data_IF_279268289748
#
_entry.id   IF_279268289748
#
_cell.length_a   1.000
_cell.length_b   1.000
_cell.length_c   1.000
_cell.angle_alpha   90.00
_cell.angle_beta   90.00
_cell.angle_gamma   90.00
#
_symmetry.space_group_name_H-M   'P 1'
#
loop_
_entity.id
_entity.type
_entity.pdbx_description
1 polymer ?
#
# COMPACT_ATOMS: atom_id res chain seq x y z
N UNK A 1 -21.80 0.42 4.67
CA UNK A 1 -21.57 -1.02 3.70
C UNK A 1 -21.46 -1.16 2.14
N UNK A 2 -20.27 -1.52 2.05
CA UNK A 2 -19.65 -1.32 0.63
C UNK A 2 -20.46 -2.51 -0.01
N UNK A 3 -21.00 -2.19 -1.24
CA UNK A 3 -21.81 -3.45 -2.28
C UNK A 3 -20.38 -4.49 -2.58
N UNK A 4 -20.39 -5.85 -1.85
CA UNK A 4 -19.66 -6.67 -2.73
C UNK A 4 -20.94 -7.37 -3.53
N UNK A 5 -19.96 -7.21 -4.89
CA UNK A 5 -20.25 -8.22 -6.22
C UNK A 5 -19.45 -9.38 -6.34
N UNK A 6 -20.57 -10.32 -6.25
CA UNK A 6 -19.60 -12.06 -5.95
C UNK A 6 -18.49 -12.13 -6.25
N UNK A 7 -17.94 -12.87 -4.99
CA UNK A 7 -16.62 -13.48 -4.64
C UNK A 7 -16.99 -15.43 -5.60
N UNK A 8 -15.74 -15.00 -7.07
CA UNK A 8 -15.39 -16.31 -6.96
C UNK A 8 -14.34 -16.66 -6.48
N UNK A 9 -13.83 -17.47 -6.00
CA UNK A 9 -12.21 -18.45 -5.35
C UNK A 9 -11.28 -17.41 -5.55
N UNK A 10 -10.66 -16.57 -5.36
CA UNK A 10 -9.42 -15.81 -5.37
C UNK A 10 -9.38 -14.52 -6.02
N UNK A 11 -11.26 -14.23 -6.08
CA UNK A 11 -11.16 -12.49 -6.48
C UNK A 11 -12.47 -12.19 -5.97
N UNK A 12 -12.38 -10.59 -5.65
CA UNK A 12 -13.24 -9.86 -4.76
C UNK A 12 -13.43 -8.59 -6.04
N UNK A 13 -14.84 -8.05 -6.49
CA UNK A 13 -14.74 -7.24 -7.33
C UNK A 13 -15.56 -6.31 -6.61
N UNK A 14 -15.49 -4.71 -6.70
CA UNK A 14 -15.89 -3.35 -6.09
C UNK A 14 -15.89 -2.24 -7.05
N UNK A 15 -16.78 -1.42 -6.47
CA UNK A 15 -16.52 0.08 -6.93
C UNK A 15 -16.03 1.04 -6.01
N UNK A 16 -15.03 1.58 -6.87
CA UNK A 16 -14.50 2.39 -5.72
C UNK A 16 -15.16 3.81 -5.75
N UNK A 17 -15.36 3.74 -4.35
CA UNK A 17 -15.72 4.81 -4.15
C UNK A 17 -15.22 5.75 -2.67
N UNK A 18 -14.19 4.90 -2.50
CA UNK A 18 -13.28 5.81 -0.92
C UNK A 18 -11.68 5.73 -1.94
N UNK A 19 -10.94 6.54 -1.16
CA UNK A 19 -9.14 6.96 -1.16
C UNK A 19 -8.89 5.75 -1.39
N UNK A 20 -8.67 4.79 0.01
CA UNK A 20 -8.16 3.95 -0.02
C UNK A 20 -8.46 2.40 -0.05
N UNK A 21 -8.39 1.65 -0.58
CA UNK A 21 -8.38 -0.11 -0.55
C UNK A 21 -7.15 -0.29 0.82
N UNK A 22 -7.83 -0.99 2.14
CA UNK A 22 -6.94 -1.49 3.28
C UNK A 22 -7.03 -2.82 2.97
N UNK A 23 -5.84 -3.86 3.63
CA UNK A 23 -5.04 -4.98 2.73
C UNK A 23 -4.84 -5.35 4.39
N UNK A 24 -5.43 -6.59 4.39
CA UNK A 24 -4.84 -7.54 6.51
C UNK A 24 -3.70 -8.22 5.81
N UNK A 25 -2.54 -7.72 6.24
CA UNK A 25 -1.08 -8.88 6.61
C UNK A 25 -1.14 -9.54 7.43
N UNK A 26 -0.34 -10.56 7.58
CA UNK A 26 -0.22 -11.66 8.33
C UNK A 26 1.34 -12.46 7.61
N UNK A 27 2.02 -12.70 8.96
CA UNK A 27 3.37 -12.96 8.95
C UNK A 27 3.14 -15.07 8.74
N UNK A 28 2.53 -15.21 9.44
CA UNK A 28 1.77 -16.77 9.46
C UNK A 28 1.41 -17.27 7.66
N UNK A 29 1.49 -16.59 6.96
CA UNK A 29 0.97 -16.70 5.46
C UNK A 29 2.12 -16.62 4.50
N UNK A 30 2.13 -17.64 3.25
CA UNK A 30 2.88 -17.30 2.15
C UNK A 30 2.51 -16.11 1.46
N UNK A 31 3.57 -15.50 1.23
CA UNK A 31 3.25 -14.47 -0.06
C UNK A 31 2.91 -14.82 -1.35
N UNK A 32 1.77 -14.12 -1.72
CA UNK A 32 1.08 -14.65 -3.28
C UNK A 32 0.69 -13.33 -3.91
N UNK A 33 0.69 -13.90 -5.05
CA UNK A 33 0.30 -12.79 -6.12
C UNK A 33 -1.12 -11.99 -5.78
N UNK A 34 -1.11 -10.40 -6.09
CA UNK A 34 -2.22 -9.92 -6.01
C UNK A 34 -1.87 -8.86 -7.55
N UNK A 35 -3.27 -8.92 -7.87
CA UNK A 35 -3.30 -7.56 -9.46
C UNK A 35 -4.23 -7.47 -8.91
N UNK A 36 -4.57 -5.99 -8.87
CA UNK A 36 -5.64 -4.79 -9.04
C UNK A 36 -5.64 -4.44 -10.62
N UNK A 37 -7.05 -4.86 -10.99
CA UNK A 37 -7.63 -4.65 -12.83
C UNK A 37 -8.80 -3.67 -12.64
N UNK A 38 -8.34 -2.77 -13.66
CA UNK A 38 -9.35 -1.65 -13.79
C UNK A 38 -10.13 -1.96 -15.20
N UNK A 39 -10.95 -2.30 -15.33
CA UNK A 39 -11.84 -2.19 -17.11
C UNK A 39 -10.99 -3.18 -17.91
N UNK A 40 -10.57 -4.54 -17.24
CA UNK A 40 -9.62 -5.83 -17.51
C UNK A 40 -8.01 -4.81 -18.08
N UNK A 41 -7.47 -3.76 -17.80
CA UNK A 41 -6.07 -3.97 -17.89
C UNK A 41 -5.48 -4.16 -16.10
N UNK A 42 -4.50 -4.73 -16.32
CA UNK A 42 -4.19 -5.01 -14.45
C UNK A 42 -3.28 -3.40 -14.53
N UNK A 43 -3.67 -3.02 -13.61
CA UNK A 43 -2.74 -1.87 -13.07
C UNK A 43 -1.84 -1.65 -11.85
N UNK A 44 -2.18 -2.75 -10.79
CA UNK A 44 -0.76 -2.96 -10.17
C UNK A 44 -0.56 -4.82 -9.79
N UNK A 45 0.34 -4.91 -9.86
CA UNK A 45 0.77 -6.54 -9.42
C UNK A 45 1.75 -6.08 -8.37
N UNK A 46 1.51 -7.11 -7.22
CA UNK A 46 2.66 -6.93 -6.08
C UNK A 46 2.36 -8.35 -5.80
N UNK A 47 3.26 -8.94 -4.57
CA UNK A 47 3.06 -10.15 -3.56
C UNK A 47 2.84 -9.31 -2.21
N UNK A 48 1.92 -10.13 -1.07
CA UNK A 48 1.60 -9.93 -0.33
C UNK A 48 0.97 -11.25 1.04
N UNK A 49 1.17 -10.96 1.78
CA UNK A 49 0.99 -12.59 2.83
C UNK A 49 -0.47 -11.60 3.29
N UNK A 50 -1.96 -12.24 2.67
CA UNK A 50 -3.16 -11.18 3.17
C UNK A 50 -3.45 -12.50 3.81
N UNK A 51 -4.01 -11.99 5.25
CA UNK A 51 -4.13 -12.67 6.60
C UNK A 51 -5.89 -13.18 5.90
N UNK A 52 -5.96 -14.61 6.65
CA UNK A 52 -6.92 -15.49 6.62
C UNK A 52 -7.30 -15.28 8.11
N UNK A 53 -6.63 -14.99 8.85
CA UNK A 53 -7.36 -14.88 10.38
C UNK A 53 -7.00 -13.22 10.83
N UNK A 54 -6.58 -12.79 12.06
CA UNK A 54 -6.12 -11.95 12.76
C UNK A 54 -4.73 -11.51 11.91
N UNK A 55 -5.14 -10.08 11.15
CA UNK A 55 -3.75 -9.83 10.57
C UNK A 55 -2.46 -9.16 11.74
N UNK A 56 -1.64 -9.03 11.98
CA UNK A 56 -0.32 -8.69 12.32
C UNK A 56 -0.40 -7.18 12.11
N UNK A 57 -0.89 -6.27 11.05
CA UNK A 57 -0.92 -5.00 10.61
C UNK A 57 -1.76 -5.01 9.02
N UNK A 58 -2.22 -3.65 8.99
CA UNK A 58 -2.72 -3.38 7.81
C UNK A 58 -1.99 -2.82 6.94
N UNK A 59 -1.86 -2.89 5.30
CA UNK A 59 -1.19 -2.04 4.40
C UNK A 59 -2.49 -1.12 3.70
N UNK A 60 -2.19 -0.23 2.84
CA UNK A 60 -3.11 0.04 1.81
C UNK A 60 -3.06 0.50 0.44
N UNK A 61 -3.45 0.67 -0.27
CA UNK A 61 -3.11 1.25 -1.59
C UNK A 61 -4.05 1.92 -1.68
N UNK A 62 -3.51 3.51 -2.93
CA UNK A 62 -4.21 4.87 -3.03
C UNK A 62 -4.83 4.35 -4.23
N UNK A 63 -6.41 4.35 -4.59
CA UNK A 63 -7.27 4.04 -5.59
C UNK A 63 -7.65 5.28 -5.95
N UNK A 64 -7.75 6.64 -5.08
CA UNK A 64 -8.30 7.95 -5.59
C UNK A 64 -8.86 8.14 -7.03
N UNK A 65 -7.51 7.56 -7.84
CA UNK A 65 -7.17 8.19 -9.18
C UNK A 65 -8.56 6.26 -10.20
N UNK A 66 -8.70 5.79 -9.39
CA UNK A 66 -9.58 4.92 -10.03
C UNK A 66 -11.14 5.46 -9.23
N UNK A 67 -11.42 5.99 -8.73
CA UNK A 67 -12.82 6.63 -8.34
C UNK A 67 -13.91 6.31 -9.73
N UNK A 68 -14.97 5.66 -9.03
CA UNK A 68 -16.45 5.97 -10.05
C UNK A 68 -16.18 4.62 -10.59
N UNK A 69 -15.03 3.74 -10.52
CA UNK A 69 -14.58 2.89 -11.29
C UNK A 69 -14.44 1.34 -10.83
N UNK A 70 -14.85 0.07 -11.62
CA UNK A 70 -14.91 -1.31 -10.71
C UNK A 70 -13.80 -1.57 -11.04
N UNK A 71 -13.11 -2.02 -9.52
CA UNK A 71 -11.85 -2.90 -9.41
C UNK A 71 -12.22 -4.28 -9.07
N UNK A 72 -11.49 -5.23 -10.42
CA UNK A 72 -11.71 -6.68 -9.82
C UNK A 72 -9.71 -6.72 -8.90
N UNK A 73 -9.86 -7.33 -7.89
CA UNK A 73 -8.61 -7.61 -6.97
C UNK A 73 -8.85 -9.31 -6.93
N UNK A 74 -7.90 -10.11 -7.90
CA UNK A 74 -7.51 -11.09 -8.10
C UNK A 74 -6.04 -11.70 -6.91
N UNK A 75 -6.61 -12.62 -6.23
CA UNK A 75 -5.21 -13.71 -5.57
C UNK A 75 -4.87 -14.59 -5.86
N UNK A 76 -3.90 -14.73 -5.89
CA UNK A 76 -3.20 -16.52 -6.40
C UNK A 76 -3.67 -17.47 -5.22
N UNK A 77 -4.74 -18.36 -5.22
CA UNK A 77 -4.93 -19.29 -4.66
C UNK A 77 -6.26 -18.65 -3.89
N UNK A 78 -6.83 -19.54 -2.82
CA UNK A 78 -7.88 -19.31 -1.98
C UNK A 78 -7.67 -18.21 -1.02
N UNK A 79 -8.44 -17.20 0.12
CA UNK A 79 -7.71 -16.33 1.29
C UNK A 79 -9.18 -16.33 1.81
N UNK A 80 -9.17 -16.48 2.90
CA UNK A 80 -10.51 -15.71 3.63
C UNK A 80 -10.46 -14.11 3.98
N UNK A 81 -8.80 -13.76 3.90
CA UNK A 81 -8.01 -12.26 3.75
C UNK A 81 -9.30 -11.71 2.89
N UNK A 82 -9.30 -12.04 1.60
CA UNK A 82 -10.08 -11.21 0.44
C UNK A 82 -11.41 -10.31 1.01
N UNK A 83 -12.41 -11.70 1.82
CA UNK A 83 -13.72 -11.01 2.49
C UNK A 83 -13.39 -9.56 3.78
N UNK A 84 -11.79 -9.61 3.90
CA UNK A 84 -11.56 -8.44 5.03
C UNK A 84 -11.08 -7.16 4.34
N UNK A 85 -10.43 -7.30 3.03
CA UNK A 85 -10.51 -6.18 2.21
C UNK A 85 -11.47 -5.59 2.23
N UNK A 86 -10.85 -3.84 2.47
CA UNK A 86 -12.20 -2.40 2.74
C UNK A 86 -11.79 -1.87 2.36
N UNK A 87 -12.64 -0.62 1.25
CA UNK A 87 -12.16 0.65 0.85
C UNK A 87 -12.59 1.83 2.14
N UNK A 88 -11.54 2.99 2.53
CA UNK A 88 -11.99 4.08 3.11
C UNK A 88 -11.54 5.21 2.50
N UNK A 89 -11.69 6.76 3.42
CA UNK A 89 -10.73 7.67 3.12
C UNK A 89 -9.84 8.09 3.96
N UNK A 90 -9.44 7.09 5.06
CA UNK A 90 -8.39 6.73 5.84
C UNK A 90 -7.77 5.40 5.90
N UNK A 91 -6.83 5.00 5.79
CA UNK A 91 -6.04 3.78 6.04
C UNK A 91 -6.16 3.70 7.75
N UNK A 92 -6.10 2.12 7.23
CA UNK A 92 -6.41 1.32 8.81
C UNK A 92 -5.12 1.91 9.98
N UNK A 93 -5.68 2.05 11.31
CA UNK A 93 -4.93 2.45 12.10
C UNK A 93 -4.32 3.83 12.11
N UNK A 94 -4.69 4.64 11.09
CA UNK A 94 -4.35 6.23 10.61
C UNK A 94 -4.00 6.86 12.45
N UNK A 95 -4.95 7.02 13.24
CA UNK A 95 -4.93 7.81 14.73
C UNK A 95 -3.48 6.94 15.41
N UNK A 96 -3.15 5.89 15.57
CA UNK A 96 -1.73 5.65 15.55
C UNK A 96 -0.41 5.44 15.13
N UNK A 97 -0.69 6.21 13.59
CA UNK A 97 0.68 6.57 13.24
C UNK A 97 1.44 7.45 13.75
N UNK A 98 2.76 6.73 13.05
CA UNK A 98 3.74 7.21 13.81
C UNK A 98 4.11 7.31 15.68
N UNK A 99 3.32 6.87 16.34
CA UNK A 99 2.79 6.37 17.95
C UNK A 99 3.03 5.27 17.92
N UNK A 100 3.52 4.40 17.33
CA UNK A 100 4.02 2.97 17.08
C UNK A 100 5.37 2.96 18.43
N UNK A 101 4.94 2.06 19.34
CA UNK A 101 6.20 2.09 20.58
C UNK A 101 7.68 1.99 20.01
N UNK A 102 8.01 1.37 18.85
CA UNK A 102 9.59 1.39 18.03
C UNK A 102 9.86 1.97 17.60
N UNK A 103 8.59 3.13 16.87
CA UNK A 103 8.96 4.57 15.78
C UNK A 103 10.27 5.01 15.85
N UNK A 104 11.06 5.06 15.07
CA UNK A 104 11.97 5.91 15.52
C UNK A 104 11.82 7.48 15.35
N UNK A 105 12.62 8.15 16.24
CA UNK A 105 12.01 9.78 16.85
C UNK A 105 13.12 10.72 15.98
N UNK A 106 14.17 10.31 14.90
CA UNK A 106 15.07 11.10 14.57
C UNK A 106 15.49 10.28 13.32
N UNK A 107 14.88 9.89 12.52
CA UNK A 107 14.90 9.46 11.08
C UNK A 107 13.69 9.46 10.80
N UNK A 108 13.95 9.56 9.27
CA UNK A 108 12.75 9.13 8.52
C UNK A 108 12.27 7.97 8.20
N UNK A 109 11.03 7.65 8.80
CA UNK A 109 10.29 6.95 8.62
C UNK A 109 9.12 6.65 7.50
N UNK A 110 8.98 5.78 6.91
CA UNK A 110 7.77 5.98 5.80
C UNK A 110 6.45 4.94 6.87
N UNK A 111 5.19 5.92 6.44
CA UNK A 111 4.12 5.58 7.29
C UNK A 111 3.59 3.74 7.26
N UNK A 112 3.72 3.11 6.44
CA UNK A 112 4.07 1.04 6.49
C UNK A 112 4.68 1.75 5.60
N UNK A 113 5.35 -0.06 5.71
CA UNK A 113 6.00 -0.84 5.00
C UNK A 113 7.39 -0.91 5.20
N UNK A 114 8.09 -1.26 4.01
CA UNK A 114 9.42 -1.78 4.38
C UNK A 114 10.04 -0.47 3.57
N UNK A 115 11.48 0.06 4.45
CA UNK A 115 12.17 1.59 3.44
C UNK A 115 13.81 0.82 3.46
N UNK A 116 14.66 1.15 2.59
CA UNK A 116 15.72 1.22 2.46
C UNK A 116 16.61 2.11 1.60
N UNK A 117 17.93 1.98 0.84
CA UNK A 117 18.39 2.89 0.51
C UNK A 117 17.84 4.10 -0.28
N UNK A 118 18.23 5.22 0.43
CA UNK A 118 17.65 5.93 0.01
C UNK A 118 18.43 6.73 -1.91
N UNK A 119 17.67 7.09 -2.70
CA UNK A 119 17.88 7.58 -4.68
C UNK A 119 17.88 9.18 -4.44
N UNK A 120 18.42 9.34 -5.55
CA UNK A 120 17.80 10.60 -6.08
C UNK A 120 17.68 12.10 -5.26
N UNK A 121 18.25 12.16 -4.36
CA UNK A 121 18.35 13.14 -3.16
C UNK A 121 18.64 14.75 -4.19
N UNK A 122 18.12 15.52 -3.79
CA UNK A 122 17.61 16.84 -4.20
C UNK A 122 16.85 18.07 -3.85
N UNK A 123 17.72 19.15 -4.02
CA UNK A 123 16.73 20.36 -3.76
C UNK A 123 16.20 21.18 -4.78
N UNK A 124 15.02 20.88 -4.61
CA UNK A 124 14.80 22.31 -5.64
C UNK A 124 13.48 22.93 -5.20
N UNK A 125 13.08 23.73 -5.85
CA UNK A 125 12.37 25.28 -5.90
C UNK A 125 11.45 24.82 -4.12
N UNK A 126 13.06 24.93 -3.50
CA UNK A 126 13.48 25.20 -2.09
C UNK A 126 12.68 24.34 -0.81
N UNK A 127 12.85 23.18 -1.46
CA UNK A 127 12.75 22.02 -0.94
C UNK A 127 13.57 20.70 -1.15
N UNK A 128 13.66 20.27 0.06
CA UNK A 128 14.27 18.87 -0.17
C UNK A 128 13.68 17.64 -0.63
N UNK A 129 13.97 17.15 -1.35
CA UNK A 129 13.18 15.55 -1.94
C UNK A 129 14.43 14.59 -1.68
N UNK A 130 13.52 13.74 -0.98
CA UNK A 130 13.92 12.03 -0.13
C UNK A 130 13.03 11.00 -0.80
N UNK A 131 13.97 10.39 -2.69
CA UNK A 131 13.23 9.17 -2.77
C UNK A 131 14.01 7.69 -1.85
N UNK A 132 13.00 6.57 -2.00
CA UNK A 132 13.81 5.61 -1.32
C UNK A 132 13.30 4.34 -1.81
N UNK A 133 13.57 3.35 -1.86
CA UNK A 133 13.46 2.15 -2.10
C UNK A 133 12.06 1.88 -0.91
N UNK A 134 11.03 1.33 -1.28
CA UNK A 134 9.84 1.17 -0.59
C UNK A 134 9.22 -0.29 -1.16
N UNK A 135 8.56 -0.88 -0.02
CA UNK A 135 7.62 -1.81 -0.55
C UNK A 135 6.41 -1.43 0.38
N UNK A 136 5.47 -0.85 -0.07
CA UNK A 136 4.21 -0.39 1.05
C UNK A 136 3.51 -1.47 1.35
N UNK A 137 3.76 -2.75 1.11
CA UNK A 137 2.74 -3.91 1.14
C UNK A 137 3.41 -5.06 2.44
N UNK A 138 4.53 -4.96 2.53
CA UNK A 138 5.31 -5.38 3.66
C UNK A 138 6.55 -5.42 4.66
N UNK A 139 7.19 -5.89 5.10
CA UNK A 139 8.05 -5.24 5.93
C UNK A 139 9.58 -5.48 5.64
N UNK A 140 9.98 -6.70 4.30
CA UNK A 140 10.83 -7.17 3.66
C UNK A 140 10.94 -6.14 2.73
N UNK A 141 11.96 -6.78 1.75
CA UNK A 141 12.43 -6.30 0.45
C UNK A 141 11.86 -6.92 -0.65
N UNK A 142 10.76 -6.42 -1.33
CA UNK A 142 10.15 -6.82 -2.58
C UNK A 142 9.28 -5.85 -2.70
N UNK A 143 8.51 -6.06 -4.05
CA UNK A 143 7.27 -4.76 -4.60
C UNK A 143 8.26 -3.90 -4.75
N UNK A 144 9.42 -3.44 -5.11
CA UNK A 144 10.16 -1.88 -5.48
C UNK A 144 9.24 -1.37 -6.01
N UNK A 145 8.91 -0.01 -5.03
CA UNK A 145 8.59 1.23 -5.70
C UNK A 145 9.83 2.19 -5.27
N UNK A 146 9.45 3.25 -6.14
CA UNK A 146 10.29 4.50 -5.38
C UNK A 146 9.29 5.29 -4.47
N UNK A 147 9.34 5.58 -2.83
CA UNK A 147 9.11 6.18 -2.04
C UNK A 147 9.49 7.68 -2.46
N UNK A 148 8.52 8.25 -2.02
CA UNK A 148 8.98 9.88 -2.09
C UNK A 148 8.44 11.20 -0.52
N UNK A 149 9.50 11.81 -0.54
CA UNK A 149 9.12 12.64 0.91
C UNK A 149 9.50 14.01 0.60
N UNK A 150 8.84 14.92 1.20
CA UNK A 150 9.54 16.64 1.29
C UNK A 150 10.32 17.51 2.47
N UNK A 151 10.59 17.53 2.57
CA UNK A 151 10.88 18.54 3.32
C UNK A 151 12.03 19.68 2.96
N UNK A 152 11.50 20.90 3.80
CA UNK A 152 12.40 22.58 4.10
C UNK A 152 13.32 22.48 4.95
N UNK A 153 13.51 21.48 5.90
CA UNK A 153 14.66 21.73 7.02
C UNK A 153 15.34 20.59 6.98
N UNK A 154 15.26 19.39 6.65
CA UNK A 154 15.68 18.18 6.69
C UNK A 154 15.43 17.81 8.04
N UNK A 155 14.17 18.13 8.93
CA UNK A 155 13.92 17.31 9.94
C UNK A 155 12.16 17.12 9.95
N UNK A 156 11.56 18.00 9.89
CA UNK A 156 10.50 17.83 9.52
C UNK A 156 10.05 17.35 7.64
N UNK A 157 9.66 15.99 7.49
CA UNK A 157 9.19 14.75 6.47
C UNK A 157 7.46 15.10 5.96
N UNK A 158 7.45 15.27 5.09
CA UNK A 158 6.44 15.24 4.59
C UNK A 158 5.79 14.22 2.86
N UNK A 159 5.60 12.69 3.57
CA UNK A 159 5.83 11.71 2.64
C UNK A 159 4.63 11.76 1.83
N UNK A 160 5.02 11.87 0.70
CA UNK A 160 3.94 12.22 -0.33
C UNK A 160 3.89 10.78 -1.56
N UNK A 161 2.71 10.42 -2.20
CA UNK A 161 2.56 8.78 -2.96
C UNK A 161 3.98 8.89 -3.64
N UNK A 162 4.21 7.44 -3.54
CA UNK A 162 4.88 6.77 -4.11
C UNK A 162 5.56 7.37 -5.92
N UNK A 163 6.72 7.89 -5.85
CA UNK A 163 6.73 8.46 -7.38
C UNK A 163 7.19 7.39 -8.74
N UNK A 164 7.63 6.28 -8.25
CA UNK A 164 7.37 4.86 -8.97
C UNK A 164 7.13 3.89 -8.68
N UNK A 165 6.65 3.16 -9.56
CA UNK A 165 5.68 1.33 -9.14
C UNK A 165 6.46 0.84 -10.09
N UNK A 166 6.25 -0.60 -9.68
CA UNK A 166 6.43 -1.61 -10.08
C UNK A 166 5.87 -1.83 -11.45
N UNK A 167 6.18 -1.61 -12.92
CA UNK A 167 5.40 -1.84 -14.30
C UNK A 167 6.23 -3.27 -15.16
N UNK A 168 5.41 -4.02 -15.67
CA UNK A 168 6.18 -5.15 -16.31
C UNK A 168 6.45 -4.95 -17.40
N UNK A 169 7.64 -4.78 -17.42
CA UNK A 169 8.50 -4.74 -18.64
C UNK A 169 8.45 -5.98 -19.29
#
# INVERSE_FOLDING_TARGET
>A
AGNLFASFAGDVTLKITKKYINLPVSHQVDRKKMTFEVKGTPERNFVIRLADEKPDYWVFCDVSSWKGKTLRISYEGESAGLEKIYQDDVIAGQDSLYAEKNRPQFHFTTRRGWINDPNGLVFYEGEYHLFYQHNPYEREWENMHWGHAVSRDLVHWEELPDALHPDEL
#
